data_IF_546044135513
#
_entry.id   IF_546044135513
#
_cell.length_a   1.000
_cell.length_b   1.000
_cell.length_c   1.000
_cell.angle_alpha   90.00
_cell.angle_beta   90.00
_cell.angle_gamma   90.00
#
_symmetry.space_group_name_H-M   'P 1'
#
loop_
_entity.id
_entity.type
_entity.pdbx_description
1 polymer ?
#
# COMPACT_ATOMS: atom_id res chain seq x y z
N UNK A 1 -11.92 -9.30 -3.75
CA UNK A 1 -13.01 -10.24 -3.42
C UNK A 1 -13.92 -10.83 -4.55
N UNK A 2 -13.93 -9.98 -5.72
CA UNK A 2 -14.21 -10.41 -6.60
C UNK A 2 -13.50 -12.32 -7.77
N UNK A 3 -12.14 -11.41 -7.27
CA UNK A 3 -11.56 -12.31 -7.92
C UNK A 3 -11.62 -13.98 -7.00
N UNK A 4 -12.09 -13.67 -6.09
CA UNK A 4 -11.95 -15.21 -4.95
C UNK A 4 -13.70 -15.43 -5.23
N UNK A 5 -14.33 -14.79 -6.18
CA UNK A 5 -16.50 -15.12 -5.78
C UNK A 5 -17.06 -14.75 -4.82
N UNK A 6 -15.79 -14.00 -4.10
CA UNK A 6 -16.78 -13.41 -2.59
C UNK A 6 -17.57 -12.59 -2.89
N UNK A 7 -17.83 -11.55 -4.02
CA UNK A 7 -18.74 -10.64 -4.00
C UNK A 7 -19.52 -11.00 -5.64
N UNK A 8 -20.54 -10.19 -5.80
CA UNK A 8 -21.06 -10.16 -6.94
C UNK A 8 -20.30 -9.19 -7.66
N UNK A 9 -20.45 -9.18 -8.99
CA UNK A 9 -19.49 -7.86 -10.27
C UNK A 9 -20.25 -8.80 -11.55
N UNK A 10 -20.33 -7.29 -11.99
CA UNK A 10 -20.71 -7.55 -13.86
C UNK A 10 -19.38 -7.93 -14.21
N UNK A 11 -19.78 -8.31 -15.56
CA UNK A 11 -18.75 -9.06 -16.57
C UNK A 11 -18.55 -10.36 -16.66
N UNK A 12 -17.45 -10.44 -17.20
CA UNK A 12 -16.50 -12.47 -16.92
C UNK A 12 -15.01 -12.02 -16.51
N UNK A 13 -15.11 -13.33 -15.70
CA UNK A 13 -13.90 -13.28 -15.25
C UNK A 13 -13.23 -14.95 -15.17
N UNK A 14 -12.54 -14.97 -15.85
CA UNK A 14 -11.81 -16.19 -15.94
C UNK A 14 -10.57 -16.38 -15.05
N UNK A 15 -10.04 -17.45 -14.03
CA UNK A 15 -8.67 -17.76 -13.71
C UNK A 15 -8.35 -18.92 -14.65
N UNK A 16 -6.93 -19.16 -15.02
CA UNK A 16 -6.26 -19.88 -15.77
C UNK A 16 -5.85 -21.65 -15.04
N UNK A 17 -6.16 -22.33 -15.89
CA UNK A 17 -6.32 -23.56 -15.67
C UNK A 17 -5.09 -24.20 -14.57
N UNK A 18 -3.95 -23.44 -14.47
CA UNK A 18 -3.22 -23.52 -13.54
C UNK A 18 -2.71 -22.42 -12.21
N UNK A 19 -3.41 -21.64 -12.34
CA UNK A 19 -2.96 -20.70 -10.95
C UNK A 19 -4.04 -21.12 -9.83
N UNK A 20 -3.13 -21.06 -9.09
CA UNK A 20 -3.05 -21.16 -7.23
C UNK A 20 -3.09 -20.09 -6.63
N UNK A 21 -4.10 -19.87 -6.42
CA UNK A 21 -4.64 -18.47 -5.79
C UNK A 21 -4.23 -18.30 -4.27
N UNK A 22 -3.56 -17.59 -3.49
CA UNK A 22 -3.04 -17.54 -2.21
C UNK A 22 -3.90 -16.21 -2.00
N UNK A 23 -4.53 -16.23 -0.85
CA UNK A 23 -5.30 -14.51 -0.55
C UNK A 23 -5.50 -14.21 0.87
N UNK A 24 -4.50 -13.32 1.00
CA UNK A 24 -4.41 -12.72 2.60
C UNK A 24 -5.46 -11.50 2.67
N UNK A 25 -6.55 -11.72 3.00
CA UNK A 25 -7.55 -10.52 3.70
C UNK A 25 -7.25 -9.73 5.01
N UNK A 26 -8.20 -9.05 5.11
CA UNK A 26 -7.92 -8.21 6.39
C UNK A 26 -8.59 -9.72 7.78
N UNK A 27 -9.60 -10.27 7.18
CA UNK A 27 -10.14 -11.11 8.67
C UNK A 27 -8.91 -12.84 8.65
N UNK A 28 -8.26 -12.76 7.40
CA UNK A 28 -7.36 -14.12 7.69
C UNK A 28 -6.59 -14.56 9.12
N UNK A 29 -6.17 -13.59 9.83
CA UNK A 29 -6.05 -14.03 11.27
C UNK A 29 -6.71 -14.33 12.18
N UNK A 30 -8.03 -14.30 11.74
CA UNK A 30 -9.27 -15.09 12.19
C UNK A 30 -9.32 -16.70 12.28
N UNK A 31 -9.20 -17.22 10.57
CA UNK A 31 -9.40 -18.23 9.81
C UNK A 31 -7.78 -19.28 10.47
N UNK A 32 -6.95 -18.42 11.55
CA UNK A 32 -6.08 -19.91 12.46
C UNK A 32 -6.85 -20.54 13.33
N UNK A 33 -6.26 -21.93 13.87
CA UNK A 33 -6.94 -22.90 14.21
C UNK A 33 -6.05 -22.09 16.20
N UNK A 34 -7.12 -21.53 16.75
CA UNK A 34 -6.52 -20.99 18.21
C UNK A 34 -6.10 -22.82 18.91
N UNK A 35 -6.26 -23.39 18.89
CA UNK A 35 -5.63 -25.00 19.96
C UNK A 35 -4.16 -25.06 19.34
N UNK A 36 -3.68 -25.29 18.06
CA UNK A 36 -2.40 -25.75 17.67
C UNK A 36 -1.41 -24.27 17.75
N UNK A 37 0.20 -25.01 18.36
CA UNK A 37 0.92 -23.77 18.87
C UNK A 37 1.16 -23.17 17.12
N UNK A 38 2.01 -22.17 17.20
CA UNK A 38 2.82 -20.81 16.29
C UNK A 38 3.94 -22.14 15.28
N UNK A 39 4.47 -22.93 16.17
CA UNK A 39 5.15 -24.18 15.29
C UNK A 39 3.94 -24.92 13.83
N UNK A 40 3.10 -25.58 14.95
CA UNK A 40 2.56 -26.84 14.40
C UNK A 40 1.51 -26.03 13.04
N UNK A 41 1.03 -24.95 13.35
CA UNK A 41 0.06 -24.05 12.43
C UNK A 41 0.76 -24.04 10.73
N UNK A 42 2.63 -23.97 10.98
CA UNK A 42 3.41 -23.43 10.00
C UNK A 42 3.58 -25.37 9.52
N UNK A 43 4.22 -26.23 10.76
CA UNK A 43 4.37 -27.58 10.05
C UNK A 43 3.61 -28.11 9.07
N UNK A 44 2.58 -28.13 9.65
CA UNK A 44 1.11 -28.61 8.59
C UNK A 44 0.72 -28.03 6.90
N UNK A 45 1.94 -26.71 6.86
CA UNK A 45 2.13 -26.30 5.39
C UNK A 45 3.17 -26.75 5.05
N UNK A 46 4.17 -26.50 5.65
CA UNK A 46 5.72 -26.44 5.15
C UNK A 46 5.79 -27.84 4.61
N UNK A 47 6.17 -27.54 3.73
CA UNK A 47 6.59 -29.21 2.69
C UNK A 47 7.87 -29.44 2.29
N UNK A 48 8.76 -30.67 2.60
CA UNK A 48 10.26 -30.12 1.91
C UNK A 48 11.16 -29.82 2.93
N UNK A 49 12.34 -29.10 2.15
CA UNK A 49 13.55 -28.69 2.84
C UNK A 49 12.74 -27.29 3.82
N UNK A 50 11.91 -26.89 3.26
CA UNK A 50 10.89 -25.73 4.07
C UNK A 50 10.97 -25.97 5.89
N UNK A 51 10.08 -27.57 6.07
CA UNK A 51 10.13 -28.03 7.11
C UNK A 51 11.55 -27.92 8.12
N UNK A 52 12.70 -27.97 7.83
CA UNK A 52 13.77 -27.97 8.49
C UNK A 52 14.31 -26.45 8.92
N UNK A 53 13.51 -25.63 8.13
CA UNK A 53 13.77 -23.98 8.11
C UNK A 53 12.65 -23.47 8.95
N UNK A 54 11.55 -24.11 9.31
CA UNK A 54 10.66 -23.49 10.05
C UNK A 54 11.07 -22.46 11.43
N UNK A 55 11.75 -22.93 12.18
CA UNK A 55 11.98 -21.88 13.53
C UNK A 55 13.03 -21.02 12.60
N UNK A 56 13.56 -20.58 11.70
CA UNK A 56 14.16 -19.66 11.41
C UNK A 56 13.45 -19.03 10.74
N UNK A 57 12.48 -19.09 9.67
CA UNK A 57 11.63 -18.57 9.43
C UNK A 57 10.54 -17.88 10.53
N UNK A 58 10.27 -18.63 11.34
CA UNK A 58 9.37 -18.03 12.81
C UNK A 58 10.21 -17.11 13.23
N UNK A 59 11.60 -17.39 13.48
CA UNK A 59 12.17 -16.46 14.31
C UNK A 59 12.60 -14.60 13.24
N UNK A 60 12.58 -14.90 12.15
CA UNK A 60 12.66 -13.59 11.56
C UNK A 60 11.11 -13.08 11.35
N UNK A 61 10.03 -13.47 11.64
CA UNK A 61 8.98 -13.06 11.83
C UNK A 61 8.68 -12.96 13.13
N UNK A 62 9.77 -12.98 14.06
CA UNK A 62 9.71 -12.45 15.46
C UNK A 62 8.66 -13.78 16.31
N UNK A 63 9.15 -14.88 16.15
CA UNK A 63 8.13 -15.97 16.92
C UNK A 63 9.46 -16.55 16.85
N UNK A 64 10.55 -16.44 17.35
CA UNK A 64 12.02 -17.16 17.19
C UNK A 64 11.40 -17.52 19.73
N UNK A 65 12.46 -18.62 20.16
CA UNK A 65 12.42 -19.09 21.15
C UNK A 65 10.95 -19.75 21.55
N UNK A 66 10.85 -19.65 22.70
CA UNK A 66 9.40 -20.16 23.34
C UNK A 66 8.06 -19.42 23.00
N UNK A 67 8.16 -18.36 21.76
CA UNK A 67 6.96 -18.39 21.24
C UNK A 67 6.17 -18.87 19.95
N UNK A 68 7.61 -19.60 19.91
CA UNK A 68 6.89 -20.58 18.63
C UNK A 68 5.99 -21.58 19.20
N UNK A 69 6.43 -21.89 20.82
CA UNK A 69 5.33 -23.18 21.34
C UNK A 69 4.14 -22.70 21.81
N UNK A 70 4.05 -21.02 21.48
CA UNK A 70 2.63 -21.05 22.18
C UNK A 70 1.77 -20.96 21.26
N UNK A 71 -0.02 -20.99 21.89
CA UNK A 71 -1.16 -21.25 21.42
C UNK A 71 -1.42 -20.04 20.44
N UNK A 72 -1.85 -20.30 19.50
CA UNK A 72 -2.32 -19.39 18.42
C UNK A 72 -3.57 -18.41 19.21
N UNK A 73 -4.01 -19.01 20.12
CA UNK A 73 -5.18 -17.84 20.96
C UNK A 73 -4.78 -17.44 22.13
N UNK A 74 -3.36 -17.48 22.25
CA UNK A 74 -3.28 -16.78 22.87
C UNK A 74 -2.24 -14.82 22.34
N UNK A 75 -1.84 -15.17 21.11
CA UNK A 75 -1.39 -14.15 20.22
C UNK A 75 -2.29 -13.13 20.02
N UNK A 76 -1.48 -11.56 20.51
CA UNK A 76 -2.06 -10.63 19.84
C UNK A 76 -2.48 -10.91 18.15
N UNK A 77 -3.76 -9.23 17.85
CA UNK A 77 -4.19 -9.54 16.96
C UNK A 77 -3.29 -9.40 15.73
N UNK A 78 -1.70 -8.57 16.16
CA UNK A 78 -0.60 -8.62 15.14
C UNK A 78 0.13 -9.67 15.25
N UNK A 79 0.24 -10.30 16.00
CA UNK A 79 1.28 -12.17 16.38
C UNK A 79 0.21 -12.70 14.97
N UNK A 80 -1.22 -12.69 15.51
CA UNK A 80 -1.79 -13.65 14.35
C UNK A 80 -1.62 -13.27 12.82
N UNK A 81 -1.92 -11.90 12.37
CA UNK A 81 -1.78 -11.59 11.23
C UNK A 81 -0.48 -11.84 10.82
N UNK A 82 0.25 -11.78 11.55
CA UNK A 82 1.75 -12.30 11.11
C UNK A 82 2.51 -14.00 10.95
N UNK A 83 1.65 -14.44 11.79
CA UNK A 83 1.33 -16.19 11.97
C UNK A 83 0.57 -16.27 10.21
N UNK A 84 -0.59 -15.93 10.40
CA UNK A 84 -1.06 -16.30 8.52
C UNK A 84 -0.57 -15.48 7.94
N UNK A 85 0.44 -14.91 7.48
CA UNK A 85 1.12 -14.15 6.63
C UNK A 85 2.06 -15.22 6.16
N UNK A 86 2.42 -15.94 7.15
CA UNK A 86 3.67 -16.96 7.05
C UNK A 86 2.76 -18.17 6.72
N UNK A 87 1.70 -18.08 6.83
CA UNK A 87 1.21 -20.03 6.16
C UNK A 87 0.91 -19.37 5.01
N UNK A 88 0.26 -18.48 4.64
CA UNK A 88 0.24 -18.36 3.04
C UNK A 88 1.08 -18.28 2.44
N UNK A 89 2.41 -17.80 2.82
CA UNK A 89 3.69 -17.74 1.81
C UNK A 89 4.60 -18.98 1.73
N UNK A 90 3.75 -19.70 2.72
CA UNK A 90 4.61 -21.64 2.36
C UNK A 90 3.60 -22.20 2.11
N UNK A 91 2.55 -21.94 1.73
CA UNK A 91 1.21 -23.16 0.81
C UNK A 91 1.52 -23.03 -0.34
N UNK A 92 1.68 -23.85 -1.63
CA UNK A 92 1.62 -23.84 -2.70
C UNK A 92 1.36 -23.44 -3.68
N UNK A 93 0.81 -22.04 -3.74
CA UNK A 93 0.16 -21.30 -4.40
C UNK A 93 1.31 -20.19 -5.47
N UNK A 94 0.81 -19.83 -6.78
CA UNK A 94 1.58 -19.37 -7.91
C UNK A 94 1.24 -17.71 -8.01
N UNK A 95 -0.19 -17.52 -7.06
CA UNK A 95 -0.68 -16.13 -7.39
C UNK A 95 -0.88 -16.16 -6.37
N UNK A 96 -0.16 -14.67 -5.73
CA UNK A 96 -0.76 -13.89 -4.22
C UNK A 96 -1.53 -12.93 -4.39
N UNK A 97 -2.41 -12.36 -4.08
CA UNK A 97 -3.35 -11.22 -3.78
C UNK A 97 -3.51 -11.28 -2.06
N UNK A 98 -2.43 -10.01 -2.22
CA UNK A 98 -2.19 -9.23 -0.39
C UNK A 98 -3.28 -8.00 -0.48
N UNK A 99 -4.26 -7.68 0.44
CA UNK A 99 -5.12 -7.19 0.97
C UNK A 99 -4.64 -6.66 2.24
N UNK A 100 -3.84 -5.50 1.67
CA UNK A 100 -3.62 -4.26 3.23
C UNK A 100 -2.29 -5.35 4.15
N UNK A 101 -1.36 -5.82 3.60
CA UNK A 101 -0.92 -6.75 4.14
C UNK A 101 0.10 -6.17 5.15
N UNK A 102 0.37 -4.87 5.37
CA UNK A 102 1.52 -4.50 5.83
C UNK A 102 0.36 -3.76 7.15
N UNK A 103 -1.27 -3.91 7.25
CA UNK A 103 -1.53 -3.10 8.52
C UNK A 103 -1.59 -4.30 9.56
N UNK A 104 -0.85 -3.26 11.00
CA UNK A 104 -0.57 -4.23 12.39
C UNK A 104 0.47 -4.77 12.21
N UNK A 105 1.38 -4.64 11.02
CA UNK A 105 2.93 -4.82 11.32
C UNK A 105 3.68 -3.54 11.65
N UNK A 106 4.94 -4.57 12.26
CA UNK A 106 6.36 -2.99 12.72
C UNK A 106 7.34 -3.59 11.00
N UNK A 107 7.71 -2.37 11.75
CA UNK A 107 9.32 -2.30 10.40
C UNK A 107 10.06 -3.71 10.36
N UNK A 108 10.43 -4.03 11.35
CA UNK A 108 11.15 -5.33 10.60
C UNK A 108 10.05 -6.55 10.17
N UNK A 109 9.10 -6.76 10.19
CA UNK A 109 8.14 -7.36 9.89
C UNK A 109 7.87 -7.13 8.16
N UNK A 110 7.74 -5.75 8.44
CA UNK A 110 7.40 -5.10 6.94
C UNK A 110 8.55 -5.55 6.02
N UNK A 111 10.08 -5.76 6.80
CA UNK A 111 10.94 -5.92 5.62
C UNK A 111 10.85 -6.78 5.31
N UNK A 112 10.73 -8.22 6.17
CA UNK A 112 11.10 -10.19 6.40
C UNK A 112 10.07 -10.18 4.86
N UNK A 113 8.77 -9.61 4.85
CA UNK A 113 7.78 -10.09 4.51
C UNK A 113 8.05 -9.07 3.11
N UNK A 114 8.51 -7.86 2.35
CA UNK A 114 8.78 -7.83 1.16
C UNK A 114 10.17 -8.61 1.19
N UNK A 115 10.97 -8.86 1.42
CA UNK A 115 11.83 -9.89 0.68
C UNK A 115 11.47 -11.04 0.83
N UNK A 116 10.04 -11.94 1.57
CA UNK A 116 9.13 -12.74 1.01
C UNK A 116 8.92 -13.10 -0.82
N UNK A 117 8.56 -11.28 -0.69
CA UNK A 117 7.34 -11.58 -1.70
C UNK A 117 8.27 -11.00 -3.17
N UNK A 118 9.56 -10.25 -2.36
CA UNK A 118 10.61 -10.56 -3.81
C UNK A 118 11.15 -11.84 -4.50
N UNK A 119 11.11 -12.84 -3.25
CA UNK A 119 11.71 -13.61 -3.62
C UNK A 119 10.09 -15.29 -4.28
N UNK A 120 9.87 -14.49 -4.32
CA UNK A 120 8.28 -15.49 -4.65
C UNK A 120 8.53 -15.66 -5.79
N UNK A 121 8.46 -16.84 -6.29
CA UNK A 121 8.50 -17.55 -7.70
C UNK A 121 6.86 -17.44 -8.32
N UNK A 122 6.13 -16.20 -8.43
CA UNK A 122 4.89 -16.41 -8.95
C UNK A 122 4.41 -14.77 -9.20
N UNK A 123 3.14 -14.97 -9.58
CA UNK A 123 2.42 -12.98 -9.94
C UNK A 123 2.03 -13.06 -8.23
N UNK A 124 2.03 -11.57 -7.81
CA UNK A 124 1.97 -11.18 -6.38
C UNK A 124 0.70 -9.83 -7.06
N UNK A 125 -0.86 -9.67 -6.60
CA UNK A 125 -1.12 -8.63 -6.52
C UNK A 125 -1.20 -8.17 -5.18
N UNK A 126 -0.67 -6.81 -5.07
CA UNK A 126 -0.40 -5.94 -3.80
C UNK A 126 -1.60 -5.10 -3.80
N UNK A 127 -2.64 -4.70 -2.70
CA UNK A 127 -3.81 -3.36 -2.38
C UNK A 127 -2.57 -3.03 -1.13
N UNK A 128 -1.99 -1.89 -1.37
CA UNK A 128 -1.16 -1.12 0.07
C UNK A 128 -1.65 0.30 -0.01
N UNK A 129 -1.61 1.14 1.29
CA UNK A 129 -1.24 2.25 1.27
C UNK A 129 0.25 2.87 1.66
N UNK A 130 1.03 1.53 1.66
CA UNK A 130 2.31 1.53 2.24
C UNK A 130 3.35 1.88 1.04
N UNK A 131 3.95 3.51 1.06
CA UNK A 131 4.66 3.80 -0.34
C UNK A 131 6.03 2.73 -0.27
N UNK A 132 6.31 2.88 1.01
CA UNK A 132 7.43 2.79 0.98
C UNK A 132 7.83 1.06 1.02
N UNK A 133 6.71 0.10 1.83
CA UNK A 133 6.49 -0.64 1.38
C UNK A 133 6.64 -1.18 -0.25
N UNK A 134 5.70 -0.51 -1.18
CA UNK A 134 5.37 -0.86 -2.54
C UNK A 134 7.00 -0.52 -3.17
N UNK A 135 7.89 0.37 -2.63
CA UNK A 135 8.76 1.06 -3.20
C UNK A 135 9.66 -0.47 -3.63
N UNK A 136 10.13 -0.50 -5.16
CA UNK A 136 11.35 -1.56 -5.67
C UNK A 136 10.58 -2.62 -5.43
N UNK A 137 9.34 -3.19 -5.21
CA UNK A 137 8.27 -4.45 -5.22
C UNK A 137 7.33 -4.85 -6.33
N UNK A 138 7.16 -3.60 -7.18
CA UNK A 138 6.20 -3.32 -7.90
C UNK A 138 6.51 -2.92 -9.06
N UNK A 139 6.27 -3.62 -10.49
CA UNK A 139 6.70 -3.03 -11.68
C UNK A 139 5.58 -2.49 -12.70
N UNK A 140 4.37 -2.29 -11.90
CA UNK A 140 3.23 -2.32 -12.37
C UNK A 140 1.98 -1.39 -11.68
N UNK A 141 1.35 -0.28 -11.92
CA UNK A 141 0.17 0.19 -11.20
C UNK A 141 -1.16 0.09 -11.72
N UNK A 142 -2.01 -0.11 -11.08
CA UNK A 142 -3.25 0.04 -11.70
C UNK A 142 -4.27 0.96 -10.51
N UNK A 143 -4.05 2.02 -10.80
CA UNK A 143 -5.26 3.22 -10.58
C UNK A 143 -6.58 3.35 -10.50
N UNK A 144 -7.48 2.91 -9.94
CA UNK A 144 -9.13 3.23 -10.02
C UNK A 144 -9.64 4.38 -9.69
N UNK A 145 -9.90 5.05 -10.67
CA UNK A 145 -10.27 6.16 -10.32
C UNK A 145 -11.68 6.88 -11.35
N UNK A 146 -12.53 7.49 -11.22
CA UNK A 146 -13.67 7.97 -11.42
C UNK A 146 -14.57 7.15 -12.88
N UNK A 147 -14.26 6.15 -12.02
CA UNK A 147 -15.03 4.93 -13.08
C UNK A 147 -14.14 4.13 -13.80
N UNK A 148 -12.77 4.20 -14.09
CA UNK A 148 -12.14 4.13 -14.80
C UNK A 148 -10.79 2.66 -14.34
N UNK A 149 -10.00 2.43 -14.89
CA UNK A 149 -8.77 1.76 -14.41
C UNK A 149 -7.79 2.49 -15.31
N UNK A 150 -6.92 3.10 -14.48
CA UNK A 150 -5.45 3.35 -15.43
C UNK A 150 -3.96 2.72 -15.11
N UNK A 151 -3.55 2.57 -16.30
CA UNK A 151 -2.42 1.28 -16.01
C UNK A 151 -0.98 2.15 -16.11
N UNK A 152 -0.26 2.09 -15.29
CA UNK A 152 1.12 2.82 -14.92
C UNK A 152 2.29 2.21 -15.19
N UNK A 153 3.18 1.62 -15.91
CA UNK A 153 4.40 1.07 -15.95
C UNK A 153 5.61 1.49 -14.94
N UNK A 154 5.86 0.85 -14.46
CA UNK A 154 7.00 1.59 -13.16
C UNK A 154 6.46 1.02 -11.97
N UNK A 155 7.56 2.00 -10.91
CA UNK A 155 7.24 1.73 -9.80
C UNK A 155 6.63 2.42 -9.21
N UNK A 156 6.27 2.57 -7.80
CA UNK A 156 5.42 3.67 -6.86
C UNK A 156 6.23 5.05 -7.15
N UNK A 157 7.19 5.86 -7.23
CA UNK A 157 7.47 7.03 -7.35
C UNK A 157 7.48 7.50 -8.67
N UNK A 158 7.51 6.51 -9.50
CA UNK A 158 7.10 6.66 -11.32
C UNK A 158 5.76 7.45 -11.68
N UNK A 159 4.96 6.68 -10.24
CA UNK A 159 3.66 6.85 -10.82
C UNK A 159 2.87 7.86 -9.97
N UNK A 160 3.63 8.41 -9.13
CA UNK A 160 3.51 9.70 -7.86
C UNK A 160 3.92 10.71 -8.83
N UNK A 161 4.50 10.78 -9.27
CA UNK A 161 5.20 11.92 -9.90
C UNK A 161 4.85 11.62 -11.33
N UNK A 162 3.69 10.77 -12.28
CA UNK A 162 2.92 10.82 -13.35
C UNK A 162 1.72 11.71 -12.43
N UNK A 163 1.02 11.03 -11.40
CA UNK A 163 -0.20 11.90 -10.75
C UNK A 163 0.06 12.84 -10.76
N UNK A 164 1.52 13.54 -9.77
CA UNK A 164 1.65 15.34 -9.84
C UNK A 164 1.30 15.81 -10.69
N UNK A 165 1.61 15.65 -11.98
CA UNK A 165 1.90 16.35 -13.27
C UNK A 165 0.63 16.52 -13.68
N UNK A 166 -0.63 15.50 -14.00
CA UNK A 166 -1.81 15.28 -13.97
C UNK A 166 -2.33 15.91 -13.15
N UNK A 167 -2.49 16.11 -11.97
CA UNK A 167 -2.84 17.12 -11.10
C UNK A 167 -3.13 18.64 -11.26
N UNK A 168 -1.10 18.99 -11.85
CA UNK A 168 -1.39 20.18 -11.99
C UNK A 168 -1.94 20.74 -13.24
N UNK A 169 -1.82 19.54 -14.28
CA UNK A 169 -2.79 20.27 -15.83
C UNK A 169 -4.04 20.40 -15.51
N UNK A 170 -4.60 19.33 -14.84
CA UNK A 170 -6.01 19.62 -14.34
C UNK A 170 -6.59 20.64 -13.78
N UNK A 171 -5.65 21.29 -13.05
CA UNK A 171 -5.73 23.02 -12.21
C UNK A 171 -5.82 23.37 -13.00
N UNK A 172 -4.80 23.81 -14.44
CA UNK A 172 -4.59 24.79 -15.20
C UNK A 172 -5.56 24.56 -16.44
N UNK A 173 -6.37 23.48 -16.84
CA UNK A 173 -7.01 22.98 -17.35
C UNK A 173 -8.48 23.47 -16.78
N UNK A 174 -8.49 23.56 -15.77
CA UNK A 174 -10.10 24.63 -14.80
C UNK A 174 -9.51 25.83 -14.99
N UNK A 175 -8.65 26.32 -15.31
CA UNK A 175 -8.36 28.13 -14.89
C UNK A 175 -7.98 28.86 -16.26
N UNK A 176 -8.35 27.60 -17.39
CA UNK A 176 -8.58 28.34 -18.78
C UNK A 176 -10.00 28.46 -19.39
N UNK A 177 -10.33 29.86 -19.24
CA UNK A 177 -12.06 30.06 -20.10
C UNK A 177 -12.00 29.49 -21.33
N UNK A 178 -12.71 28.91 -21.93
CA UNK A 178 -13.07 28.33 -23.32
C UNK A 178 -13.61 29.71 -23.77
N UNK A 179 -13.03 29.99 -24.89
CA UNK A 179 -13.61 31.32 -25.37
C UNK A 179 -14.42 30.67 -27.11
N UNK A 180 -15.28 30.24 -26.88
CA UNK A 180 -16.22 29.93 -28.09
C UNK A 180 -17.68 30.83 -27.61
N UNK A 181 -17.62 31.54 -28.56
CA UNK A 181 -19.02 32.31 -29.37
C UNK A 181 -20.10 31.88 -28.50
N UNK A 182 -20.90 33.26 -28.39
CA UNK A 182 -22.45 33.27 -28.79
C UNK A 182 -23.13 33.38 -27.43
N UNK A 183 -23.76 33.98 -27.30
CA UNK A 183 -25.20 34.71 -27.19
C UNK A 183 -26.36 34.42 -25.55
N UNK A 184 -26.28 35.20 -24.98
CA UNK A 184 -27.75 35.59 -24.23
C UNK A 184 -27.51 35.39 -22.73
N UNK A 185 -27.70 36.64 -22.28
CA UNK A 185 -27.33 37.60 -21.21
C UNK A 185 -28.34 36.68 -19.76
N UNK A 186 -27.60 36.32 -18.56
CA UNK A 186 -28.08 36.89 -17.15
C UNK A 186 -27.56 36.82 -15.99
N UNK A 187 -27.25 37.80 -15.24
CA UNK A 187 -27.20 37.98 -14.40
C UNK A 187 -26.73 37.18 -13.25
N UNK A 188 -25.10 36.71 -13.43
CA UNK A 188 -24.52 35.70 -12.19
C UNK A 188 -23.31 35.89 -11.79
N UNK A 189 -22.75 37.81 -12.69
CA UNK A 189 -21.03 38.10 -12.38
C UNK A 189 -20.75 38.34 -11.48
N UNK A 190 -21.60 38.94 -9.94
CA UNK A 190 -21.11 39.37 -8.60
C UNK A 190 -20.60 38.06 -7.57
N UNK A 191 -21.28 37.01 -7.97
CA UNK A 191 -20.65 36.16 -6.84
C UNK A 191 -19.66 35.18 -7.27
N UNK A 192 -19.51 35.23 -9.04
CA UNK A 192 -18.21 34.53 -9.36
C UNK A 192 -16.21 35.31 -9.09
N UNK A 193 -16.60 36.35 -8.96
CA UNK A 193 -15.70 37.83 -8.43
C UNK A 193 -14.98 37.54 -6.97
N UNK A 194 -16.24 37.60 -6.44
CA UNK A 194 -15.84 37.13 -4.99
C UNK A 194 -15.25 35.98 -4.16
N UNK A 195 -15.61 34.69 -4.90
CA UNK A 195 -15.27 33.96 -5.02
C UNK A 195 -13.88 33.30 -5.60
N UNK A 196 -13.76 33.92 -6.32
CA UNK A 196 -11.80 34.38 -7.35
C UNK A 196 -11.18 34.80 -6.25
N UNK A 197 -11.62 36.11 -5.37
CA UNK A 197 -11.21 36.99 -4.36
C UNK A 197 -10.79 35.86 -2.76
N UNK A 198 -11.57 34.96 -3.12
CA UNK A 198 -11.41 34.24 -1.60
C UNK A 198 -10.21 33.00 -1.91
N UNK A 199 -10.16 32.77 -3.24
CA UNK A 199 -9.78 31.87 -3.49
C UNK A 199 -8.01 32.25 -3.74
N UNK A 200 -8.02 33.37 -4.36
CA UNK A 200 -6.55 34.36 -4.50
C UNK A 200 -5.98 33.97 -3.27
N UNK A 201 -6.68 34.76 -2.11
CA UNK A 201 -6.38 35.04 -0.68
C UNK A 201 -6.04 33.90 0.12
N UNK A 202 -6.36 32.86 -0.14
CA UNK A 202 -6.28 31.44 0.40
C UNK A 202 -5.28 30.92 -0.79
N UNK A 203 -4.99 30.93 -1.49
CA UNK A 203 -3.67 30.63 -2.31
C UNK A 203 -2.11 31.44 -1.94
N UNK A 204 -2.69 32.90 -1.31
CA UNK A 204 -1.79 33.65 -1.04
C UNK A 204 -1.24 32.79 0.40
N UNK A 205 -2.18 32.68 1.10
CA UNK A 205 -1.82 32.40 2.53
C UNK A 205 -0.85 31.18 2.36
N UNK A 206 -1.34 30.23 1.54
CA UNK A 206 -0.89 28.95 1.54
C UNK A 206 0.46 28.94 0.37
N UNK A 207 0.88 29.84 0.17
CA UNK A 207 2.61 30.03 -0.57
C UNK A 207 3.46 30.55 0.45
N UNK A 208 2.66 31.82 1.23
CA UNK A 208 3.43 32.18 2.53
C UNK A 208 3.33 30.99 4.03
N UNK A 209 2.78 30.12 3.89
CA UNK A 209 2.82 28.90 4.98
C UNK A 209 3.81 27.86 4.18
N UNK A 210 4.52 27.97 2.92
CA UNK A 210 5.18 26.79 2.23
C UNK A 210 6.75 27.51 2.20
N UNK A 211 6.34 29.12 2.16
CA UNK A 211 7.59 29.88 2.43
C UNK A 211 8.56 29.81 3.31
N UNK A 212 7.24 29.94 4.21
CA UNK A 212 7.92 29.79 5.95
C UNK A 212 8.25 28.37 6.58
N UNK A 213 7.55 27.20 6.21
CA UNK A 213 8.07 25.67 6.22
C UNK A 213 9.17 25.73 5.58
N UNK A 214 9.75 26.16 4.20
CA UNK A 214 10.90 26.33 3.61
C UNK A 214 11.96 26.55 4.63
N UNK A 215 11.81 27.50 4.73
CA UNK A 215 12.68 28.55 5.51
C UNK A 215 13.22 28.04 7.19
N UNK A 216 11.93 27.27 8.09
CA UNK A 216 12.26 27.01 8.96
C UNK A 216 12.95 25.28 8.54
N UNK A 217 12.86 24.51 7.30
CA UNK A 217 13.49 23.38 7.14
C UNK A 217 15.01 23.82 6.98
N UNK A 218 15.44 24.86 6.36
CA UNK A 218 16.67 25.26 5.92
C UNK A 218 17.35 25.69 6.70
N UNK A 219 16.65 25.97 7.89
CA UNK A 219 17.44 26.58 9.22
C UNK A 219 17.40 25.09 9.99
N UNK A 220 16.74 24.47 10.18
CA UNK A 220 16.97 22.74 10.60
C UNK A 220 18.14 22.18 10.04
N UNK A 221 17.80 21.93 8.75
CA UNK A 221 19.34 21.21 7.67
C UNK A 221 20.81 22.20 8.08
N UNK A 222 20.79 23.53 8.69
CA UNK A 222 21.74 24.31 8.61
C UNK A 222 22.27 23.82 10.07
N UNK A 223 21.40 23.71 10.99
CA UNK A 223 21.98 23.06 12.75
C UNK A 223 22.47 21.76 12.74
N UNK A 224 21.91 21.18 12.17
CA UNK A 224 22.20 19.69 11.90
C UNK A 224 23.48 19.35 11.27
N UNK A 225 23.91 19.86 10.30
CA UNK A 225 25.10 20.10 9.63
C UNK A 225 26.14 20.73 10.34
N UNK A 226 26.01 22.05 11.47
CA UNK A 226 26.97 22.25 12.47
C UNK A 226 26.95 21.45 13.32
N UNK A 227 25.87 20.49 13.82
CA UNK A 227 26.36 19.00 14.48
C UNK A 227 27.32 17.97 14.34
N UNK A 228 26.96 17.90 13.04
CA UNK A 228 28.10 16.72 12.49
C UNK A 228 29.39 17.35 12.00
N UNK A 229 29.86 18.46 12.22
CA UNK A 229 31.20 19.25 12.01
C UNK A 229 31.57 19.57 13.53
N UNK A 230 30.64 19.31 14.32
CA UNK A 230 31.40 18.64 15.99
C UNK A 230 31.69 17.82 16.56
N UNK A 231 31.44 16.55 15.97
CA UNK A 231 31.77 15.56 16.42
C UNK A 231 32.45 14.64 15.15
#
# INVERSE_FOLDING_TARGET
KCIMDEIPFDGALKVGHNVQIGYFAQNQAQLLDGELTVFDTIDHVAKGDIRLKIRDILGAFMFGGEAGDKKVKFLSGGERTRLAMIKLLLEPVNCLILDEPTNHLDMRSKDVLKAAIRDFDGTVIVVSHDREFLDGLVDRIYEFRDGGVREYLGDIWYFLEKRKVESLQEIERKDTPIATASTKESSTGKLSYEQKKEQEKLLRKLRKNVEQIEAELAGIEQKIAEYDTRF
#
